data_IF_809091507135
#
_entry.id   IF_809091507135
#
_cell.length_a   1.000
_cell.length_b   1.000
_cell.length_c   1.000
_cell.angle_alpha   90.00
_cell.angle_beta   90.00
_cell.angle_gamma   90.00
#
_symmetry.space_group_name_H-M   'P 1'
#
loop_
_entity.id
_entity.type
_entity.pdbx_description
1 polymer ?
#
# COMPACT_ATOMS: atom_id res chain seq x y z
N UNK A 1 13.12 -0.42 -21.69
CA UNK A 1 14.14 -0.06 -20.57
C UNK A 1 13.22 -1.14 -19.12
N UNK A 2 13.44 -1.40 -18.38
CA UNK A 2 13.29 -2.50 -17.53
C UNK A 2 13.31 -1.26 -16.30
N UNK A 3 12.23 -1.18 -15.32
CA UNK A 3 11.58 -0.29 -14.52
C UNK A 3 11.49 -0.75 -13.07
N UNK A 4 12.22 -1.14 -11.97
CA UNK A 4 12.05 -1.76 -10.56
C UNK A 4 11.54 -0.89 -9.97
N UNK A 5 10.53 -1.05 -9.21
CA UNK A 5 9.60 -0.59 -7.84
C UNK A 5 10.34 -1.07 -6.84
N UNK A 6 10.97 -0.46 -5.63
CA UNK A 6 10.99 -1.06 -4.16
C UNK A 6 10.06 -0.45 -3.35
N UNK A 7 9.18 -0.96 -2.67
CA UNK A 7 8.53 -0.51 -1.52
C UNK A 7 9.08 -1.08 0.12
N UNK A 8 9.26 -0.47 0.78
CA UNK A 8 9.44 -0.08 2.22
C UNK A 8 7.82 -0.48 2.79
N UNK A 9 7.42 -1.70 3.45
CA UNK A 9 6.01 -1.45 3.61
C UNK A 9 5.40 -0.65 4.85
N UNK A 10 6.71 -0.87 5.83
CA UNK A 10 6.86 -0.56 7.31
C UNK A 10 6.50 1.11 7.29
N UNK A 11 7.05 1.76 6.08
CA UNK A 11 6.93 3.15 6.18
C UNK A 11 5.46 3.64 5.56
N UNK A 12 5.32 2.82 4.16
CA UNK A 12 3.81 2.77 4.01
C UNK A 12 2.71 2.74 4.74
N UNK A 13 2.98 1.42 5.39
CA UNK A 13 1.94 0.70 6.45
C UNK A 13 1.49 2.43 7.26
N UNK A 14 2.42 3.24 8.10
CA UNK A 14 2.31 3.94 8.93
C UNK A 14 1.45 4.81 8.36
N UNK A 15 1.83 5.23 6.78
CA UNK A 15 1.17 6.88 6.52
C UNK A 15 -0.02 6.17 5.80
N UNK A 16 -0.62 4.70 5.60
CA UNK A 16 -1.56 4.30 5.23
C UNK A 16 -2.60 3.88 6.24
N UNK A 17 -2.37 3.61 7.79
CA UNK A 17 -2.83 3.80 8.42
C UNK A 17 -3.92 5.41 8.96
N UNK A 18 -2.83 6.19 9.28
CA UNK A 18 -3.39 7.57 9.81
C UNK A 18 -4.06 8.51 8.14
N UNK A 19 -4.09 8.18 7.23
CA UNK A 19 -4.28 8.93 6.01
C UNK A 19 -6.23 8.96 5.74
N UNK A 20 -7.06 7.89 6.27
CA UNK A 20 -7.90 7.97 6.66
C UNK A 20 -8.73 7.70 8.21
N UNK A 21 -10.19 8.43 7.89
CA UNK A 21 -11.44 7.91 9.61
C UNK A 21 -10.99 6.53 9.20
N UNK A 22 -11.10 5.89 10.69
CA UNK A 22 -11.60 4.38 10.45
C UNK A 22 -12.19 4.00 9.97
N UNK A 23 -11.88 2.67 9.26
CA UNK A 23 -13.19 1.99 8.38
C UNK A 23 -13.45 0.65 8.75
N UNK A 24 -14.30 -0.09 9.18
CA UNK A 24 -14.68 -1.58 9.41
C UNK A 24 -15.11 -2.36 8.28
N UNK A 25 -15.01 -3.38 8.32
CA UNK A 25 -16.06 -3.90 7.30
C UNK A 25 -17.30 -5.19 8.15
N UNK A 26 -18.16 -5.58 7.37
CA UNK A 26 -19.09 -6.40 8.22
C UNK A 26 -18.75 -6.74 9.76
N UNK A 27 -17.82 -7.56 9.74
CA UNK A 27 -17.53 -7.91 10.64
C UNK A 27 -16.63 -7.14 12.15
N UNK A 28 -16.88 -6.35 11.79
CA UNK A 28 -16.57 -4.66 12.80
C UNK A 28 -14.86 -4.67 12.57
N UNK A 29 -14.23 -5.75 11.63
CA UNK A 29 -13.03 -5.61 11.65
C UNK A 29 -11.90 -3.85 10.72
N UNK A 30 -10.91 -3.68 11.13
CA UNK A 30 -10.91 -2.29 11.00
C UNK A 30 -9.75 -2.59 9.47
N UNK A 31 -10.44 -1.72 8.44
CA UNK A 31 -9.76 -2.17 7.24
C UNK A 31 -9.01 -0.80 6.17
N UNK A 32 -9.30 0.45 7.44
CA UNK A 32 -8.44 1.61 7.14
C UNK A 32 -7.05 1.68 6.46
N UNK A 33 -6.40 0.57 6.62
CA UNK A 33 -4.78 1.02 6.53
C UNK A 33 -5.32 -0.11 5.02
N UNK A 34 -5.18 -1.14 4.75
CA UNK A 34 -5.02 -2.09 4.00
C UNK A 34 -5.67 -1.61 2.57
N UNK A 35 -6.83 -0.73 2.72
CA UNK A 35 -8.00 0.22 1.48
C UNK A 35 -6.76 0.93 0.98
N UNK A 36 -6.33 1.76 2.15
CA UNK A 36 -5.23 3.44 1.39
C UNK A 36 -4.20 2.58 1.05
N UNK A 37 -2.84 1.64 1.34
CA UNK A 37 -2.27 1.02 1.20
C UNK A 37 -2.57 0.17 -0.09
N UNK A 38 -3.61 -0.17 -0.61
CA UNK A 38 -4.08 -0.76 -1.96
C UNK A 38 -4.02 0.09 -2.93
N UNK A 39 -4.70 1.46 -2.44
CA UNK A 39 -5.34 2.64 -3.27
C UNK A 39 -3.74 2.96 -3.83
N UNK A 40 -2.30 3.20 -2.93
CA UNK A 40 -1.15 3.48 -3.08
C UNK A 40 -0.52 2.08 -3.91
N UNK A 41 -0.08 1.51 -4.15
CA UNK A 41 0.08 0.27 -4.31
C UNK A 41 -0.49 0.60 -6.25
N UNK A 42 -2.14 0.37 -6.16
CA UNK A 42 -2.43 0.65 -7.67
C UNK A 42 -2.32 2.25 -7.94
N UNK A 43 -1.91 3.00 -7.79
CA UNK A 43 -1.38 4.91 -8.42
C UNK A 43 -0.15 3.92 -8.51
N UNK A 44 0.87 3.46 -7.85
CA UNK A 44 2.45 3.62 -8.59
C UNK A 44 2.21 2.61 -9.85
N UNK A 45 1.74 1.79 -10.16
CA UNK A 45 1.17 0.34 -10.86
C UNK A 45 0.78 1.31 -11.83
N UNK A 46 -0.32 1.97 -11.93
CA UNK A 46 -0.82 3.18 -13.14
C UNK A 46 0.22 4.34 -14.00
N UNK A 47 0.97 4.89 -12.20
CA UNK A 47 1.78 6.15 -12.89
C UNK A 47 3.35 6.08 -13.59
N UNK A 48 3.68 4.50 -12.69
CA UNK A 48 4.76 4.43 -13.30
C UNK A 48 5.07 2.94 -14.34
N UNK A 49 4.34 2.03 -14.47
CA UNK A 49 4.07 1.49 -14.95
C UNK A 49 5.68 0.53 -15.13
N UNK A 50 5.73 -0.31 -13.97
CA UNK A 50 6.93 -1.14 -13.74
C UNK A 50 6.67 -2.53 -14.39
N UNK A 51 7.89 -2.77 -14.01
CA UNK A 51 8.18 -4.18 -15.11
C UNK A 51 8.64 -5.11 -14.08
N UNK A 52 8.88 -4.56 -12.89
CA UNK A 52 9.22 -5.48 -11.69
C UNK A 52 8.54 -4.90 -10.28
N UNK A 53 8.31 -5.54 -9.18
CA UNK A 53 7.98 -4.66 -8.24
C UNK A 53 8.70 -5.80 -6.92
N UNK A 54 8.73 -5.37 -5.90
CA UNK A 54 9.32 -5.85 -4.96
C UNK A 54 8.23 -4.65 -3.45
N UNK A 55 7.75 -5.26 -2.74
CA UNK A 55 7.18 -4.84 -1.55
C UNK A 55 8.62 -5.69 0.12
N UNK A 56 9.10 -4.97 0.82
CA UNK A 56 9.88 -5.33 2.10
C UNK A 56 9.15 -5.47 3.01
N UNK A 57 9.01 -6.45 3.92
CA UNK A 57 8.64 -6.52 5.34
C UNK A 57 9.17 -7.15 6.49
N UNK A 58 9.78 -5.92 7.53
CA UNK A 58 10.43 -6.41 8.38
C UNK A 58 9.60 -7.69 9.36
N UNK A 59 10.61 -8.39 9.93
CA UNK A 59 10.38 -9.63 10.60
C UNK A 59 10.12 -9.82 12.02
#
# INVERSE_FOLDING_TARGET
MNKLVLIDSNSLSLISFYALRLLSNKACIHTNEVYVFAMLLEKILKDEHPNHFLVEFDA
#
